data_IF_371819466306
#
_entry.id   IF_371819466306
#
_cell.length_a   1.000
_cell.length_b   1.000
_cell.length_c   1.000
_cell.angle_alpha   90.00
_cell.angle_beta   90.00
_cell.angle_gamma   90.00
#
_symmetry.space_group_name_H-M   'P 1'
#
loop_
_entity.id
_entity.type
_entity.pdbx_description
1 polymer ?
#
# COMPACT_ATOMS: atom_id res chain seq x y z
N UNK A 1 -17.77 -10.23 -6.06
CA UNK A 1 -18.06 -9.04 -5.99
C UNK A 1 -16.13 -8.12 -5.60
N UNK A 2 -15.78 -7.31 -6.89
CA UNK A 2 -14.35 -6.78 -6.79
C UNK A 2 -15.13 -5.99 -5.33
N UNK A 3 -14.26 -6.32 -4.34
CA UNK A 3 -14.67 -5.42 -3.01
C UNK A 3 -13.78 -3.69 -3.50
N UNK A 4 -14.62 -2.65 -3.35
CA UNK A 4 -14.44 -0.97 -3.27
C UNK A 4 -13.46 -0.84 -2.69
N UNK A 5 -12.63 -0.35 -3.32
CA UNK A 5 -11.35 0.40 -2.17
C UNK A 5 -11.62 1.66 -1.72
N UNK A 6 -11.29 1.82 -0.48
CA UNK A 6 -11.63 2.67 0.45
C UNK A 6 -11.35 3.79 0.22
N UNK A 7 -11.41 5.16 0.04
CA UNK A 7 -10.64 6.25 -0.35
C UNK A 7 -9.32 6.77 -0.06
N UNK A 8 -9.54 6.56 1.40
CA UNK A 8 -8.00 6.54 1.89
C UNK A 8 -6.83 5.67 1.35
N UNK A 9 -7.42 4.74 1.12
CA UNK A 9 -6.45 3.77 0.34
C UNK A 9 -5.90 3.56 -1.09
N UNK A 10 -7.11 4.26 -1.88
CA UNK A 10 -6.55 4.92 -2.77
C UNK A 10 -5.62 6.13 -3.03
N UNK A 11 -5.95 6.93 -1.94
CA UNK A 11 -5.31 8.30 -1.71
C UNK A 11 -3.26 7.80 -1.04
N UNK A 12 -3.71 6.84 -0.69
CA UNK A 12 -2.12 6.12 0.01
C UNK A 12 -1.47 6.15 -1.52
N UNK A 13 -2.27 5.20 -2.03
CA UNK A 13 -1.55 4.23 -3.27
C UNK A 13 -1.19 5.21 -4.21
N UNK A 14 -1.81 6.09 -4.69
CA UNK A 14 -1.80 7.60 -5.41
C UNK A 14 -0.55 8.33 -5.16
N UNK A 15 -0.35 8.26 -4.00
CA UNK A 15 0.72 9.19 -3.59
C UNK A 15 1.86 8.44 -3.62
N UNK A 16 2.04 6.96 -3.36
CA UNK A 16 3.10 6.10 -3.06
C UNK A 16 3.47 6.05 -4.79
N UNK A 17 2.73 5.73 -5.76
CA UNK A 17 2.81 5.72 -6.98
C UNK A 17 3.47 7.24 -8.46
N UNK A 18 3.59 8.13 -7.24
CA UNK A 18 4.48 9.62 -7.78
C UNK A 18 5.56 9.56 -6.91
N UNK A 19 6.04 8.46 -6.68
CA UNK A 19 7.07 8.06 -5.89
C UNK A 19 7.72 9.12 -5.04
N UNK A 20 7.74 9.55 -3.68
CA UNK A 20 8.33 10.27 -2.61
C UNK A 20 8.50 11.48 -3.03
N UNK A 21 7.79 12.17 -3.97
CA UNK A 21 7.67 13.66 -4.26
C UNK A 21 6.23 13.78 -3.34
N UNK A 22 6.47 15.09 -3.52
CA UNK A 22 5.58 16.16 -2.37
C UNK A 22 4.56 15.99 -3.58
N UNK A 23 3.21 15.84 -3.55
CA UNK A 23 2.36 16.10 -4.51
C UNK A 23 1.45 17.40 -3.98
N UNK A 24 1.44 18.38 -4.98
CA UNK A 24 0.40 19.79 -4.92
C UNK A 24 -1.39 18.92 -4.94
N UNK A 25 -1.65 19.51 -3.34
CA UNK A 25 -2.75 18.93 -3.42
C UNK A 25 -3.94 18.91 -5.07
N UNK A 26 -4.07 20.22 -5.86
CA UNK A 26 -4.49 20.16 -6.84
C UNK A 26 -4.95 18.80 -7.42
N UNK A 27 -3.02 18.51 -7.87
CA UNK A 27 -3.11 17.56 -8.25
C UNK A 27 -3.24 16.09 -8.18
N UNK A 28 -3.29 15.97 -6.72
CA UNK A 28 -3.73 14.58 -5.64
C UNK A 28 -5.29 14.67 -6.45
N UNK A 29 -5.96 15.60 -6.37
CA UNK A 29 -7.42 16.22 -6.55
C UNK A 29 -7.72 15.43 -8.09
N UNK A 30 -6.98 15.55 -9.17
CA UNK A 30 -7.21 15.48 -10.38
C UNK A 30 -7.27 13.55 -10.62
N UNK A 31 -5.66 13.61 -10.06
CA UNK A 31 -5.38 11.84 -10.28
C UNK A 31 -6.61 11.08 -9.37
N UNK A 32 -6.95 11.19 -7.95
CA UNK A 32 -8.09 10.72 -7.38
C UNK A 32 -9.44 10.83 -8.11
N UNK A 33 -9.66 11.97 -8.65
CA UNK A 33 -10.86 12.38 -9.19
C UNK A 33 -10.59 11.41 -10.71
N UNK A 34 -10.28 11.36 -11.63
CA UNK A 34 -9.99 10.63 -13.02
C UNK A 34 -10.10 8.90 -12.33
N UNK A 35 -9.52 8.38 -11.12
CA UNK A 35 -9.83 6.78 -10.75
C UNK A 35 -11.02 6.71 -10.33
N UNK A 36 -12.05 7.86 -9.90
CA UNK A 36 -13.36 7.74 -9.34
C UNK A 36 -14.35 7.91 -10.09
N UNK A 37 -14.14 8.44 -11.27
CA UNK A 37 -14.95 9.11 -11.92
C UNK A 37 -15.73 8.12 -13.30
N UNK A 38 -15.33 6.69 -13.54
CA UNK A 38 -15.70 5.69 -14.65
C UNK A 38 -17.41 5.55 -14.24
N UNK A 39 -18.14 6.09 -13.00
CA UNK A 39 -18.82 4.85 -12.66
C UNK A 39 -20.20 5.28 -12.95
N UNK A 40 -20.54 6.83 -13.80
CA UNK A 40 -21.68 7.38 -13.93
C UNK A 40 -22.05 8.28 -14.96
N UNK A 41 -22.65 8.14 -16.39
CA UNK A 41 -23.10 8.75 -17.26
C UNK A 41 -24.41 8.82 -17.65
N UNK A 42 -25.11 9.88 -16.48
CA UNK A 42 -26.66 10.17 -17.21
C UNK A 42 -27.11 11.32 -16.55
N UNK A 43 -27.98 12.29 -16.75
CA UNK A 43 -29.32 12.68 -16.42
C UNK A 43 -28.84 14.02 -15.14
N UNK A 44 -29.04 15.11 -15.24
CA UNK A 44 -28.82 16.51 -14.87
C UNK A 44 -27.69 17.11 -14.77
N UNK A 45 -27.34 17.91 -15.98
CA UNK A 45 -26.04 18.17 -16.34
C UNK A 45 -25.33 18.92 -15.63
N UNK A 46 -25.67 20.15 -15.00
CA UNK A 46 -23.90 21.06 -14.11
C UNK A 46 -24.28 21.33 -13.12
N UNK A 47 -25.65 21.97 -12.25
CA UNK A 47 -26.22 22.07 -11.12
C UNK A 47 -25.48 21.03 -10.00
N UNK A 48 -26.29 20.19 -10.56
CA UNK A 48 -25.81 18.68 -9.66
C UNK A 48 -24.77 18.11 -10.24
N UNK A 49 -23.78 18.03 -11.35
CA UNK A 49 -22.55 18.30 -11.40
C UNK A 49 -21.68 18.89 -10.38
N UNK A 50 -21.87 20.42 -10.49
CA UNK A 50 -21.45 21.00 -9.56
C UNK A 50 -21.10 20.88 -8.18
N UNK A 51 -22.45 20.68 -7.64
CA UNK A 51 -22.87 19.98 -6.35
C UNK A 51 -21.84 18.63 -6.12
N UNK A 52 -21.82 17.33 -7.43
CA UNK A 52 -20.87 16.44 -6.70
C UNK A 52 -19.70 16.67 -7.02
N UNK A 53 -18.91 17.75 -7.60
CA UNK A 53 -17.62 18.47 -7.86
C UNK A 53 -17.76 18.60 -6.00
N UNK A 54 -17.91 20.01 -5.68
CA UNK A 54 -18.20 20.37 -4.38
C UNK A 54 -18.22 19.30 -3.39
N UNK A 55 -19.28 18.13 -3.68
CA UNK A 55 -18.88 17.35 -2.16
C UNK A 55 -18.01 16.11 -2.51
N UNK A 56 -17.50 15.78 -3.82
CA UNK A 56 -15.96 15.01 -3.69
C UNK A 56 -14.92 15.71 -3.10
N UNK A 57 -14.68 17.01 -3.18
CA UNK A 57 -13.23 17.90 -2.53
C UNK A 57 -13.46 18.33 -1.52
N UNK A 58 -15.23 18.06 -0.57
CA UNK A 58 -14.87 18.00 0.97
C UNK A 58 -14.61 16.80 1.12
N UNK A 59 -15.63 15.70 0.38
CA UNK A 59 -15.48 13.77 1.16
C UNK A 59 -13.38 13.93 1.00
N UNK A 60 -12.76 14.50 -0.28
CA UNK A 60 -11.39 14.38 -0.64
C UNK A 60 -10.44 15.40 0.70
N UNK A 61 -10.75 16.67 0.97
CA UNK A 61 -10.63 17.23 1.97
C UNK A 61 -10.62 16.33 3.45
N UNK A 62 -11.73 16.09 4.25
CA UNK A 62 -11.66 15.25 5.47
C UNK A 62 -11.08 13.92 5.40
N UNK A 63 -10.88 13.20 3.90
CA UNK A 63 -10.37 11.59 4.23
C UNK A 63 -8.66 12.36 4.00
N UNK A 64 -8.27 13.41 3.85
CA UNK A 64 -6.56 14.05 3.71
C UNK A 64 -6.41 14.20 5.30
N UNK A 65 -7.42 14.54 6.09
CA UNK A 65 -7.02 15.85 7.29
C UNK A 65 -7.28 14.14 8.09
N UNK A 66 -8.14 13.18 7.81
CA UNK A 66 -7.98 12.21 8.85
C UNK A 66 -6.62 11.33 8.33
N UNK A 67 -6.31 10.56 7.11
CA UNK A 67 -4.89 10.64 6.85
C UNK A 67 -3.75 11.20 7.64
N UNK A 68 -3.41 12.63 7.68
CA UNK A 68 -2.98 13.42 8.58
C UNK A 68 -2.66 13.10 9.60
N UNK A 69 -4.16 13.53 10.19
CA UNK A 69 -4.44 12.95 11.71
C UNK A 69 -4.17 11.94 12.66
N UNK A 70 -3.99 10.52 11.21
CA UNK A 70 -3.52 9.15 11.54
C UNK A 70 -2.22 9.55 11.51
N UNK A 71 -1.31 10.23 11.13
CA UNK A 71 0.40 10.21 10.69
C UNK A 71 0.34 9.39 9.80
N UNK A 72 -0.32 9.19 8.52
CA UNK A 72 0.21 8.36 7.31
C UNK A 72 0.80 9.73 6.42
N UNK A 73 -0.03 11.13 6.21
CA UNK A 73 0.79 11.62 5.12
C UNK A 73 1.20 12.81 6.21
N UNK A 74 2.29 13.92 5.44
CA UNK A 74 2.40 15.19 6.32
C UNK A 74 1.80 16.20 4.65
N UNK A 75 1.31 17.17 5.29
CA UNK A 75 1.45 18.51 4.57
C UNK A 75 1.89 19.69 4.87
N UNK A 76 2.51 20.33 4.28
CA UNK A 76 3.01 21.74 4.24
C UNK A 76 2.48 22.58 3.68
N UNK A 77 2.29 24.02 3.70
CA UNK A 77 2.16 24.88 2.56
C UNK A 77 3.63 25.82 2.62
N UNK A 78 3.68 25.76 0.80
CA UNK A 78 4.48 26.22 -0.13
C UNK A 78 4.20 27.56 -1.02
N UNK A 79 4.53 28.72 -0.45
CA UNK A 79 3.62 29.56 -0.90
C UNK A 79 1.89 29.39 -1.10
N UNK A 80 1.45 29.38 -2.17
CA UNK A 80 -0.20 29.05 -2.56
C UNK A 80 -0.41 27.59 -2.68
N UNK A 81 0.15 26.87 -2.56
CA UNK A 81 0.34 25.49 -2.46
C UNK A 81 0.77 24.30 -1.24
N UNK A 82 -0.29 23.56 -1.38
CA UNK A 82 -0.17 22.55 -0.48
C UNK A 82 0.37 21.52 -1.12
N UNK A 83 1.57 20.52 0.08
CA UNK A 83 2.68 19.98 -0.84
C UNK A 83 2.46 18.70 0.45
N UNK A 84 1.37 17.69 -0.31
CA UNK A 84 1.63 16.33 0.93
C UNK A 84 2.37 15.34 0.64
N UNK A 85 2.90 14.61 1.50
CA UNK A 85 4.06 13.48 1.29
C UNK A 85 3.77 12.58 2.18
N UNK A 86 3.93 11.31 1.86
CA UNK A 86 3.94 10.07 2.91
C UNK A 86 5.15 10.09 3.71
N UNK A 87 4.64 9.92 5.08
CA UNK A 87 5.33 9.64 6.22
C UNK A 87 5.89 7.92 5.81
N UNK A 88 6.71 7.19 7.02
CA UNK A 88 7.39 6.06 6.65
C UNK A 88 6.18 5.35 7.11
N UNK A 89 5.30 5.42 7.61
CA UNK A 89 3.93 5.00 8.30
C UNK A 89 3.53 4.98 7.30
N UNK A 90 2.69 5.74 6.29
CA UNK A 90 1.92 6.08 5.18
C UNK A 90 3.26 5.10 4.62
N UNK A 91 3.81 4.55 3.77
CA UNK A 91 4.73 4.09 2.88
C UNK A 91 4.84 2.56 3.60
N UNK A 92 4.81 2.27 4.84
CA UNK A 92 4.76 1.00 5.41
C UNK A 92 2.84 0.46 4.87
N UNK A 93 2.29 1.86 5.26
CA UNK A 93 0.52 1.14 4.99
C UNK A 93 0.25 0.89 3.75
N UNK A 94 1.09 1.40 2.39
CA UNK A 94 0.80 1.31 1.44
C UNK A 94 1.33 -0.04 0.94
N UNK A 95 2.38 -0.65 0.87
CA UNK A 95 3.43 -1.81 0.85
C UNK A 95 2.07 -2.75 1.46
N UNK A 96 1.65 -2.79 2.62
CA UNK A 96 0.95 -4.12 3.60
C UNK A 96 -0.66 -3.96 2.62
N UNK A 97 -0.57 -2.75 1.94
CA UNK A 97 -1.98 -2.88 1.48
C UNK A 97 -2.11 -3.35 -0.43
N UNK A 98 -0.36 -3.48 -0.65
CA UNK A 98 0.06 -4.00 -1.81
C UNK A 98 -0.35 -5.52 -1.86
N UNK A 99 0.48 -5.70 -0.78
CA UNK A 99 0.58 -7.17 -0.23
C UNK A 99 -0.95 -7.68 -0.54
N UNK A 100 -1.84 -7.42 0.53
CA UNK A 100 -3.27 -7.57 0.52
C UNK A 100 -4.06 -7.70 -0.39
N UNK A 101 -3.41 -6.90 -1.76
CA UNK A 101 -4.17 -6.69 -2.70
C UNK A 101 -3.99 -7.25 -4.34
N UNK A 102 -2.47 -8.41 -3.96
CA UNK A 102 -1.62 -9.23 -4.35
C UNK A 102 -2.76 -10.36 -4.75
N UNK A 103 -2.86 -10.48 -6.12
CA UNK A 103 -3.57 -11.83 -6.63
C UNK A 103 -2.80 -13.04 -6.45
N UNK A 104 -3.79 -14.21 -6.02
CA UNK A 104 -3.50 -15.82 -5.73
C UNK A 104 -2.31 -15.90 -6.58
N UNK A 105 -1.88 -16.95 -6.03
CA UNK A 105 -0.94 -18.00 -6.78
C UNK A 105 -1.72 -18.97 -7.47
N UNK A 106 -1.55 -19.35 -8.43
CA UNK A 106 -1.98 -20.62 -8.79
C UNK A 106 -0.91 -22.41 -7.08
N UNK A 107 -2.52 -23.13 -7.30
CA UNK A 107 -1.73 -23.90 -5.95
C UNK A 107 -1.12 -24.71 -6.16
N UNK A 108 -0.03 -24.43 -5.10
CA UNK A 108 0.84 -25.39 -4.64
C UNK A 108 2.40 -23.81 -5.03
N UNK A 109 2.58 -22.76 -5.60
CA UNK A 109 3.10 -22.03 -5.99
C UNK A 109 2.83 -20.54 -4.63
N UNK A 110 4.29 -20.33 -4.11
CA UNK A 110 4.45 -19.55 -3.15
C UNK A 110 5.16 -18.17 -3.20
N UNK A 111 5.26 -16.99 -2.73
CA UNK A 111 6.10 -16.44 -2.51
C UNK A 111 6.68 -16.78 -1.44
N UNK A 112 7.96 -16.82 -1.17
CA UNK A 112 9.19 -16.83 -0.37
C UNK A 112 9.81 -15.93 0.29
N UNK A 113 9.92 -15.36 1.69
CA UNK A 113 10.52 -14.48 2.16
C UNK A 113 11.77 -14.79 2.96
N UNK A 114 12.89 -15.29 2.72
CA UNK A 114 14.05 -15.80 4.06
C UNK A 114 14.78 -14.12 4.52
N UNK A 115 15.44 -14.46 5.58
CA UNK A 115 16.20 -13.62 6.14
C UNK A 115 16.64 -13.62 7.61
N UNK A 116 18.02 -13.01 7.95
CA UNK A 116 19.12 -12.91 8.32
C UNK A 116 19.56 -11.82 8.74
N UNK A 117 19.02 -11.15 9.70
CA UNK A 117 18.98 -10.32 9.94
C UNK A 117 19.75 -9.92 11.64
N UNK A 118 21.10 -9.35 11.31
CA UNK A 118 21.76 -9.17 12.74
C UNK A 118 20.91 -8.69 14.05
N UNK A 119 21.85 -9.21 14.72
CA UNK A 119 21.13 -8.74 16.11
C UNK A 119 21.09 -7.35 16.81
N UNK A 120 22.14 -7.06 16.22
CA UNK A 120 22.30 -5.44 16.25
C UNK A 120 20.94 -4.74 15.41
N UNK A 121 20.35 -5.09 14.89
CA UNK A 121 19.35 -4.68 13.51
C UNK A 121 17.94 -5.45 13.93
N UNK A 122 17.80 -5.61 15.26
CA UNK A 122 16.52 -6.15 15.44
C UNK A 122 15.30 -5.34 15.48
N UNK A 123 15.26 -4.13 15.99
CA UNK A 123 14.30 -3.03 15.62
C UNK A 123 13.83 -3.51 13.98
N UNK A 124 14.60 -3.50 12.54
CA UNK A 124 14.49 -3.88 11.54
C UNK A 124 13.92 -5.24 11.21
N UNK A 125 14.36 -6.48 12.11
CA UNK A 125 13.65 -7.53 11.73
C UNK A 125 12.53 -7.80 12.52
N UNK A 126 12.11 -6.60 13.37
CA UNK A 126 10.64 -6.76 13.94
C UNK A 126 9.25 -6.23 12.99
N UNK A 127 9.77 -4.78 12.28
CA UNK A 127 9.43 -4.56 11.47
C UNK A 127 8.78 -5.02 10.43
N UNK A 128 10.11 -5.73 9.32
CA UNK A 128 9.83 -6.64 8.60
C UNK A 128 8.92 -8.09 9.08
N UNK A 129 8.92 -8.76 9.75
CA UNK A 129 7.76 -9.53 10.48
C UNK A 129 6.40 -9.01 10.61
N UNK A 130 6.55 -7.87 11.22
CA UNK A 130 5.41 -7.38 11.42
C UNK A 130 4.63 -6.70 9.71
N UNK A 131 5.65 -5.95 8.60
CA UNK A 131 4.91 -6.39 7.55
C UNK A 131 4.59 -7.06 7.03
N UNK A 132 5.26 -8.15 7.05
CA UNK A 132 4.74 -9.12 6.53
C UNK A 132 3.59 -9.95 6.80
N UNK A 133 3.62 -10.26 8.39
CA UNK A 133 2.26 -10.62 8.87
C UNK A 133 1.21 -9.84 8.70
N UNK A 134 1.11 -8.12 8.03
CA UNK A 134 -0.23 -7.88 8.35
C UNK A 134 -0.46 -7.60 6.86
N UNK A 135 0.94 -8.23 5.96
CA UNK A 135 0.26 -8.19 4.89
C UNK A 135 0.05 -9.60 4.10
N UNK A 136 -0.34 -10.83 5.21
CA UNK A 136 -1.06 -11.61 5.09
C UNK A 136 0.25 -13.56 4.49
N UNK A 137 0.90 -12.69 5.25
CA UNK A 137 2.42 -13.85 5.05
C UNK A 137 1.95 -15.00 6.03
N UNK A 138 2.07 -15.93 6.23
CA UNK A 138 2.49 -17.17 7.45
C UNK A 138 3.77 -17.39 7.39
N UNK A 139 3.88 -17.84 8.65
CA UNK A 139 5.44 -17.83 8.87
C UNK A 139 5.69 -19.45 9.11
N UNK A 140 6.44 -19.66 8.43
CA UNK A 140 6.95 -21.22 8.23
C UNK A 140 7.89 -21.11 9.25
N UNK A 141 8.86 -20.59 9.65
CA UNK A 141 10.08 -20.25 10.55
C UNK A 141 10.70 -18.90 11.17
N UNK A 142 11.21 -19.18 11.97
CA UNK A 142 11.75 -17.49 12.65
C UNK A 142 12.02 -16.90 11.48
N UNK A 143 12.88 -17.32 10.12
CA UNK A 143 13.33 -16.60 9.09
C UNK A 143 12.76 -16.43 7.85
N UNK A 144 11.61 -17.71 7.89
CA UNK A 144 10.93 -18.25 6.77
C UNK A 144 9.43 -17.73 6.37
N UNK A 145 9.32 -16.69 5.82
CA UNK A 145 7.40 -16.59 5.68
C UNK A 145 7.18 -16.93 3.96
N UNK A 146 6.18 -17.25 4.11
CA UNK A 146 5.37 -17.88 2.73
C UNK A 146 4.02 -16.70 2.44
N UNK A 147 3.76 -16.20 1.19
CA UNK A 147 2.31 -16.01 1.07
C UNK A 147 2.03 -16.91 0.10
N UNK A 148 0.92 -17.06 -0.22
CA UNK A 148 0.15 -17.92 -1.56
C UNK A 148 -0.66 -17.06 -2.24
N UNK A 149 -0.39 -15.54 -2.45
CA UNK A 149 -0.38 -14.41 -3.09
C UNK A 149 0.93 -13.99 -3.73
N UNK A 150 0.30 -13.30 -5.33
CA UNK A 150 1.81 -13.10 -5.84
C UNK A 150 2.29 -11.68 -5.45
N UNK A 151 3.38 -11.77 -4.53
CA UNK A 151 3.29 -10.30 -3.50
C UNK A 151 5.25 -10.21 -4.13
N UNK A 152 5.63 -11.26 -4.71
CA UNK A 152 7.12 -10.81 -4.88
C UNK A 152 8.07 -9.77 -5.21
N UNK A 153 7.09 -9.06 -6.51
CA UNK A 153 7.37 -8.11 -7.08
C UNK A 153 7.41 -6.67 -6.42
N UNK A 154 6.49 -6.54 -4.86
CA UNK A 154 5.77 -6.12 -4.17
C UNK A 154 6.55 -5.91 -3.07
N UNK A 155 7.21 -6.91 -3.01
CA UNK A 155 8.49 -7.53 -1.19
C UNK A 155 10.16 -7.14 -2.12
N UNK A 156 10.54 -7.66 -3.06
CA UNK A 156 11.52 -7.16 -3.85
C UNK A 156 11.71 -5.35 -3.95
N UNK A 157 10.51 -4.95 -4.78
CA UNK A 157 10.40 -3.30 -4.49
C UNK A 157 10.90 -2.87 -2.73
N UNK A 158 10.22 -3.39 -1.99
CA UNK A 158 10.13 -2.58 -0.59
C UNK A 158 11.70 -2.85 -0.75
N UNK A 159 12.19 -4.39 -0.52
CA UNK A 159 13.80 -5.12 0.25
C UNK A 159 14.95 -4.23 -0.50
N UNK A 160 14.35 -3.54 -1.88
CA UNK A 160 15.19 -3.15 -2.34
C UNK A 160 15.75 -1.42 -2.01
N UNK A 161 14.44 -0.89 -1.13
CA UNK A 161 14.17 0.60 -1.06
C UNK A 161 14.81 0.65 0.43
N UNK A 162 14.22 -0.17 0.89
CA UNK A 162 15.23 -0.51 2.27
C UNK A 162 16.34 -0.87 2.22
N UNK A 163 17.23 -0.41 3.41
CA UNK A 163 18.89 -1.21 2.78
C UNK A 163 19.28 -2.25 3.71
N UNK A 164 17.70 -3.33 3.54
CA UNK A 164 17.73 -4.49 4.02
C UNK A 164 18.01 -5.62 3.08
N UNK A 165 18.34 -5.41 1.95
CA UNK A 165 18.56 -6.14 0.60
C UNK A 165 20.01 -6.99 1.21
N UNK A 166 21.08 -6.58 1.93
CA UNK A 166 21.98 -7.50 2.26
C UNK A 166 21.49 -8.85 3.47
N UNK A 167 19.99 -8.63 3.26
CA UNK A 167 19.88 -9.61 4.80
C UNK A 167 18.63 -10.44 4.57
N UNK A 168 17.89 -9.99 3.38
CA UNK A 168 16.22 -10.25 2.85
C UNK A 168 16.43 -10.69 1.57
N UNK A 169 16.62 -11.97 1.24
CA UNK A 169 15.78 -12.43 0.26
C UNK A 169 14.36 -12.74 -0.26
N UNK A 170 13.96 -12.78 -1.75
CA UNK A 170 12.80 -13.27 -1.67
C UNK A 170 12.58 -14.23 -2.96
N UNK A 171 11.95 -14.99 -3.23
CA UNK A 171 11.94 -16.39 -4.25
C UNK A 171 10.21 -16.56 -4.56
N UNK A 172 9.83 -16.71 -5.57
CA UNK A 172 9.13 -17.76 -6.45
C UNK A 172 9.15 -19.11 -5.81
N UNK A 173 8.41 -19.95 -5.42
CA UNK A 173 8.30 -21.32 -5.03
C UNK A 173 7.85 -22.16 -5.76
N UNK A 174 7.46 -23.25 -5.76
CA UNK A 174 7.29 -24.34 -5.97
C UNK A 174 7.26 -26.05 -5.49
N UNK A 175 6.56 -26.51 -5.25
CA UNK A 175 6.55 -27.52 -4.23
C UNK A 175 7.32 -27.97 -3.02
N UNK A 176 6.93 -27.08 -2.07
CA UNK A 176 7.19 -26.95 -0.45
C UNK A 176 7.04 -28.34 0.11
N UNK A 177 8.21 -29.04 0.10
CA UNK A 177 7.64 -30.67 1.21
C UNK A 177 7.05 -30.54 2.04
N UNK A 178 7.01 -29.51 2.74
CA UNK A 178 6.36 -29.26 3.99
C UNK A 178 5.46 -27.59 3.16
N UNK A 179 4.28 -27.48 3.16
CA UNK A 179 3.25 -26.43 3.20
C UNK A 179 2.80 -26.08 4.28
N UNK A 180 2.65 -24.87 4.49
CA UNK A 180 1.85 -24.55 5.65
C UNK A 180 1.05 -24.90 6.03
N UNK A 181 0.33 -25.45 7.29
CA UNK A 181 -1.14 -26.33 7.37
C UNK A 181 -1.71 -24.73 7.02
N UNK A 182 -2.89 -24.99 6.08
CA UNK A 182 -4.07 -23.97 5.89
C UNK A 182 -4.57 -23.62 7.20
N UNK A 183 -5.04 -22.25 7.54
CA UNK A 183 -5.78 -22.31 8.45
C UNK A 183 -6.84 -22.33 8.26
N UNK A 184 -7.39 -23.40 8.75
CA UNK A 184 -9.31 -23.33 9.09
C UNK A 184 -10.16 -22.32 8.74
#
# INVERSE_FOLDING_TARGET
>A
MAKSIPLTKMILLTLAGLADTAVDLGNLTTAVGQRYGSAWRRGGQEYVAELKRLRRKQILRTTINQLRYRKYITARSVGQRLLITLTNKGHAATIVYRLKLAKPHPPGRYTVVIFDVPESQAAARKQLRLLLKQGGFCKLQQSVWLSQTNTYQTVAEFVQQTKLFEWVNVYQADHLLHPPRRAS
#
